data_IF_270374310818
#
_entry.id   IF_270374310818
#
_cell.length_a   1.000
_cell.length_b   1.000
_cell.length_c   1.000
_cell.angle_alpha   90.00
_cell.angle_beta   90.00
_cell.angle_gamma   90.00
#
_symmetry.space_group_name_H-M   'P 1'
#
loop_
_entity.id
_entity.type
_entity.pdbx_description
1 polymer ?
#
# COMPACT_ATOMS: atom_id res chain seq x y z
N UNK A 1 -0.21 -31.00 11.47
CA UNK A 1 0.39 -30.01 12.13
C UNK A 1 -0.06 -29.20 12.45
N UNK A 2 -0.54 -27.77 11.90
CA UNK A 2 -1.28 -26.69 12.28
C UNK A 2 -2.23 -26.89 13.31
N UNK A 3 -3.34 -27.56 13.22
CA UNK A 3 -4.28 -28.36 14.42
C UNK A 3 -4.13 -28.80 15.34
N UNK A 4 -2.27 -29.69 15.39
CA UNK A 4 -1.61 -30.24 16.46
C UNK A 4 -1.33 -29.04 17.50
N UNK A 5 -0.52 -28.57 16.75
CA UNK A 5 -0.62 -26.79 17.60
C UNK A 5 -1.18 -26.60 18.32
N UNK A 6 -2.34 -26.24 17.49
CA UNK A 6 -3.49 -25.71 18.31
C UNK A 6 -3.99 -26.88 19.50
N UNK A 7 -4.59 -28.17 19.50
CA UNK A 7 -4.93 -28.99 19.98
C UNK A 7 -3.74 -29.02 21.78
N UNK A 8 -2.50 -28.82 21.08
CA UNK A 8 -1.09 -28.88 21.89
C UNK A 8 -1.08 -28.01 22.68
N UNK A 9 -0.99 -26.08 22.31
CA UNK A 9 -0.70 -25.47 22.99
C UNK A 9 -1.70 -24.49 24.18
N UNK A 10 -3.03 -25.27 24.09
CA UNK A 10 -4.18 -24.81 24.96
C UNK A 10 -4.19 -23.31 25.41
N UNK A 11 -4.26 -22.71 24.08
CA UNK A 11 -3.85 -21.08 24.05
C UNK A 11 -2.35 -20.46 25.15
N UNK A 12 -1.77 -21.51 25.58
CA UNK A 12 -0.69 -21.41 26.75
C UNK A 12 0.12 -19.76 25.89
N UNK A 13 0.50 -19.86 24.44
CA UNK A 13 1.24 -19.39 23.86
C UNK A 13 0.59 -18.35 23.07
N UNK A 14 1.02 -17.41 22.56
CA UNK A 14 0.76 -16.61 21.47
C UNK A 14 0.98 -17.27 20.04
N UNK A 15 0.24 -17.67 19.02
CA UNK A 15 0.55 -18.34 17.47
C UNK A 15 0.45 -16.66 16.75
N UNK A 16 1.92 -16.46 15.75
CA UNK A 16 1.89 -15.98 15.15
C UNK A 16 2.06 -16.73 13.52
N UNK A 17 1.53 -16.00 12.31
CA UNK A 17 1.66 -16.38 11.21
C UNK A 17 2.61 -15.38 10.29
N UNK A 18 3.54 -15.49 9.08
CA UNK A 18 3.90 -14.53 8.40
C UNK A 18 3.13 -14.40 7.23
N UNK A 19 2.08 -15.40 6.61
CA UNK A 19 0.98 -15.29 5.86
C UNK A 19 -0.43 -15.98 6.15
N UNK A 20 -1.50 -15.13 5.73
CA UNK A 20 -2.64 -15.96 6.18
C UNK A 20 -3.23 -16.76 5.43
N UNK A 21 -2.86 -16.85 3.84
CA UNK A 21 -3.09 -17.20 2.73
C UNK A 21 -2.08 -18.77 2.92
N UNK A 22 -0.73 -18.63 3.32
CA UNK A 22 -0.13 -20.02 3.28
C UNK A 22 -1.03 -20.85 4.09
N UNK A 23 -2.21 -21.23 4.91
CA UNK A 23 -2.50 -21.92 5.55
C UNK A 23 -4.08 -22.39 4.79
N UNK A 24 -4.48 -21.67 4.00
CA UNK A 24 -6.09 -21.97 3.13
C UNK A 24 -6.38 -22.96 2.96
N UNK A 25 -5.33 -24.32 2.54
CA UNK A 25 -6.08 -25.63 1.86
C UNK A 25 -6.64 -26.32 2.43
N UNK A 26 -7.88 -26.24 3.99
CA UNK A 26 -8.27 -26.91 4.21
C UNK A 26 -9.54 -26.15 5.41
N UNK A 27 -9.10 -25.04 5.69
CA UNK A 27 -9.63 -24.15 6.57
C UNK A 27 -9.39 -22.53 6.56
N UNK A 28 -10.33 -22.06 6.22
CA UNK A 28 -10.69 -20.36 6.41
C UNK A 28 -10.06 -19.91 7.12
N UNK A 29 -8.60 -20.19 7.80
CA UNK A 29 -8.03 -19.50 9.05
C UNK A 29 -7.32 -17.94 9.10
N UNK A 30 -7.49 -17.23 7.93
CA UNK A 30 -7.03 -16.25 7.65
C UNK A 30 -8.47 -15.02 8.22
N UNK A 31 -9.71 -15.39 8.18
CA UNK A 31 -10.96 -14.76 8.82
C UNK A 31 -10.32 -14.67 10.65
N UNK A 32 -9.14 -15.72 11.28
CA UNK A 32 -8.84 -15.31 12.48
C UNK A 32 -7.68 -14.71 12.59
N UNK A 33 -7.18 -14.33 11.37
CA UNK A 33 -5.45 -14.10 11.20
C UNK A 33 -5.20 -12.44 11.90
N UNK A 34 -4.51 -11.85 12.59
CA UNK A 34 -5.16 -10.25 13.22
C UNK A 34 -3.73 -9.50 12.76
N UNK A 35 -3.73 -8.67 11.93
CA UNK A 35 -2.44 -8.49 11.50
C UNK A 35 -2.14 -7.85 12.73
N UNK A 36 -0.86 -7.63 12.78
CA UNK A 36 -0.17 -7.19 14.09
C UNK A 36 1.22 -6.51 14.04
N UNK A 37 1.54 -5.52 13.66
CA UNK A 37 2.77 -4.73 13.39
C UNK A 37 3.22 -5.68 11.73
N UNK A 38 4.09 -6.33 11.55
CA UNK A 38 4.44 -7.28 10.37
C UNK A 38 4.02 -8.54 10.73
N UNK A 39 3.22 -9.17 11.65
CA UNK A 39 3.13 -10.67 11.30
C UNK A 39 1.54 -10.71 12.01
N UNK A 40 0.80 -12.31 11.65
CA UNK A 40 -0.28 -11.77 11.79
C UNK A 40 -1.02 -12.62 13.20
N UNK A 41 -1.35 -12.34 14.20
CA UNK A 41 -1.85 -12.91 15.38
C UNK A 41 -3.15 -14.04 15.31
N UNK A 42 -2.59 -15.18 15.61
CA UNK A 42 -4.29 -16.20 15.30
C UNK A 42 -4.82 -16.72 16.32
N UNK A 43 -6.38 -15.59 16.71
CA UNK A 43 -7.27 -15.81 17.41
C UNK A 43 -8.40 -16.42 17.05
N UNK A 44 -9.46 -17.06 17.86
CA UNK A 44 -10.38 -17.87 17.81
C UNK A 44 -11.03 -16.96 17.73
N UNK A 45 -11.23 -15.92 16.68
CA UNK A 45 -12.11 -14.56 17.24
C UNK A 45 -12.31 -13.87 15.42
N UNK A 46 -12.89 -13.75 14.92
CA UNK A 46 -13.37 -13.04 13.49
C UNK A 46 -12.52 -11.58 13.65
N UNK A 47 -11.43 -11.51 12.71
CA UNK A 47 -10.87 -10.30 12.60
C UNK A 47 -11.66 -8.77 11.73
N UNK A 48 -11.82 -7.65 12.52
CA UNK A 48 -12.08 -6.51 12.02
C UNK A 48 -11.44 -6.31 10.28
N UNK A 49 -11.72 -5.60 9.66
CA UNK A 49 -11.11 -5.38 8.63
C UNK A 49 -10.80 -6.31 7.72
N UNK A 50 -11.49 -7.21 7.65
CA UNK A 50 -11.06 -8.89 6.95
C UNK A 50 -11.31 -8.74 5.61
N UNK A 51 -9.83 -9.51 4.83
CA UNK A 51 -9.71 -8.94 3.32
C UNK A 51 -9.73 -10.67 3.50
N UNK A 52 -9.96 -11.52 2.60
CA UNK A 52 -10.01 -13.02 1.98
C UNK A 52 -8.36 -12.95 1.64
N UNK A 53 -7.57 -14.10 2.17
CA UNK A 53 -6.04 -13.97 2.28
C UNK A 53 -5.06 -13.20 2.71
N UNK A 54 -5.32 -12.09 3.34
CA UNK A 54 -4.85 -11.35 3.94
C UNK A 54 -4.94 -11.30 5.33
N UNK A 55 -5.86 -12.00 5.59
CA UNK A 55 -6.77 -11.79 7.07
C UNK A 55 -7.48 -10.65 7.65
N UNK A 56 -7.49 -10.07 8.97
CA UNK A 56 -8.17 -8.95 9.37
C UNK A 56 -7.26 -7.87 10.13
N UNK A 57 -7.06 -6.41 10.94
CA UNK A 57 -6.17 -5.75 10.94
C UNK A 57 -6.63 -6.24 12.83
N UNK A 58 -5.46 -6.10 13.94
CA UNK A 58 -5.99 -5.36 15.22
C UNK A 58 -5.38 -4.13 15.33
N UNK A 59 -6.13 -2.97 14.86
CA UNK A 59 -6.20 -1.73 14.39
C UNK A 59 -5.10 -0.87 15.53
N UNK A 60 -5.97 -0.63 16.78
CA UNK A 60 -4.89 -0.22 17.32
C UNK A 60 -4.03 -0.66 18.01
N UNK A 61 -3.57 -2.22 18.44
CA UNK A 61 -2.36 -2.39 18.78
C UNK A 61 -1.09 -2.35 17.72
N UNK A 62 -1.68 -2.63 16.44
CA UNK A 62 -0.67 -2.73 14.97
C UNK A 62 -0.56 -0.90 14.53
N UNK A 63 -1.38 -0.39 14.81
CA UNK A 63 -1.07 1.16 15.43
C UNK A 63 -0.01 1.75 16.34
N UNK A 64 0.01 0.90 16.98
CA UNK A 64 1.29 1.38 18.21
C UNK A 64 2.52 0.58 17.86
N UNK A 65 2.59 -0.59 17.49
CA UNK A 65 3.59 -0.96 16.76
C UNK A 65 3.92 -0.66 15.83
N UNK A 66 3.41 -0.19 14.65
CA UNK A 66 4.14 0.71 13.43
C UNK A 66 4.10 1.67 13.75
N UNK A 67 3.86 2.71 13.99
CA UNK A 67 3.65 4.01 14.45
C UNK A 67 4.41 4.95 15.58
N UNK A 68 4.32 4.46 16.90
CA UNK A 68 4.71 4.27 18.01
C UNK A 68 6.11 3.74 18.66
N UNK A 69 6.03 2.51 17.68
CA UNK A 69 7.37 1.93 18.81
C UNK A 69 8.19 1.47 17.96
N UNK A 70 8.40 0.90 16.33
CA UNK A 70 8.84 1.03 15.30
C UNK A 70 9.68 2.79 15.34
N UNK A 71 11.27 2.42 14.86
CA UNK A 71 11.74 4.14 15.11
C UNK A 71 12.39 4.05 13.76
N UNK A 72 13.01 2.93 13.19
CA UNK A 72 14.22 2.84 12.01
C UNK A 72 13.02 1.84 11.31
N UNK A 73 13.67 1.52 9.90
CA UNK A 73 13.26 0.47 8.88
C UNK A 73 14.91 0.44 7.80
N UNK A 74 16.12 0.18 8.89
CA UNK A 74 17.10 -0.33 8.18
C UNK A 74 17.88 1.37 7.14
N UNK A 75 17.81 2.59 7.50
CA UNK A 75 17.66 3.70 6.72
C UNK A 75 17.50 3.93 5.15
N UNK A 76 16.46 2.95 4.90
CA UNK A 76 15.88 2.85 3.63
C UNK A 76 15.81 4.32 3.00
N UNK A 77 15.25 5.16 4.29
CA UNK A 77 14.89 6.55 3.16
C UNK A 77 15.75 7.47 3.21
N UNK A 78 17.65 6.78 3.98
CA UNK A 78 18.27 7.82 3.88
C UNK A 78 19.14 8.09 1.96
N UNK A 79 19.02 9.36 1.55
CA UNK A 79 20.10 9.46 0.12
C UNK A 79 21.40 8.93 -0.23
N UNK A 80 21.95 8.38 0.97
CA UNK A 80 23.30 7.96 0.98
C UNK A 80 23.39 6.41 0.66
N UNK A 81 22.14 6.10 1.05
CA UNK A 81 22.06 4.69 1.02
C UNK A 81 21.80 3.80 -0.18
N UNK A 82 22.41 3.33 -0.66
CA UNK A 82 21.52 2.12 -2.15
C UNK A 82 20.83 1.03 -1.18
N UNK A 83 19.48 1.34 -1.93
CA UNK A 83 18.46 -0.25 -1.37
C UNK A 83 19.42 -1.48 -2.61
N UNK A 84 19.14 -2.55 -1.76
CA UNK A 84 19.69 -3.67 -2.45
C UNK A 84 18.35 -4.07 -3.03
N UNK A 85 18.01 -5.25 -3.47
CA UNK A 85 17.28 -5.49 -4.28
C UNK A 85 16.63 -6.68 -3.39
N UNK A 86 16.20 -7.52 -2.13
CA UNK A 86 16.32 -8.07 -1.20
C UNK A 86 15.38 -7.10 -0.22
N UNK A 87 15.96 -5.84 -0.10
CA UNK A 87 15.68 -4.90 1.05
C UNK A 87 14.62 -3.83 -0.11
N UNK A 88 14.54 -3.64 -1.12
CA UNK A 88 13.33 -3.17 -1.90
C UNK A 88 12.44 -4.03 -2.24
N UNK A 89 12.04 -5.26 -2.12
CA UNK A 89 11.00 -6.30 -2.36
C UNK A 89 10.25 -6.90 -0.96
N UNK A 90 11.46 -6.30 -0.15
CA UNK A 90 10.97 -6.37 1.93
C UNK A 90 10.00 -5.07 1.87
N UNK A 91 10.75 -4.47 1.17
CA UNK A 91 9.82 -2.77 1.77
C UNK A 91 8.41 -2.46 1.84
N UNK A 92 7.65 -3.58 0.29
CA UNK A 92 6.02 -3.60 0.07
C UNK A 92 5.45 -4.16 1.35
N UNK A 93 5.95 -4.83 1.75
CA UNK A 93 5.02 -5.60 2.81
C UNK A 93 4.97 -4.86 4.39
N UNK A 94 6.04 -3.56 4.54
CA UNK A 94 5.31 -2.52 5.74
C UNK A 94 4.71 -1.36 5.32
N UNK A 95 5.15 -1.17 4.11
CA UNK A 95 4.09 -0.62 3.52
C UNK A 95 2.67 -0.19 2.94
N UNK A 96 2.38 -1.57 2.52
CA UNK A 96 1.14 -2.19 3.06
C UNK A 96 0.40 -2.46 4.22
N UNK A 97 1.34 -2.45 5.48
CA UNK A 97 1.26 -2.84 6.52
C UNK A 97 0.37 -1.59 6.93
N UNK A 98 0.99 -0.54 6.79
CA UNK A 98 1.10 1.08 7.06
C UNK A 98 -0.38 1.63 6.43
N UNK A 99 -0.56 0.87 5.84
CA UNK A 99 -1.67 1.59 4.41
C UNK A 99 -3.32 0.83 4.97
N UNK A 100 -3.27 -0.45 5.43
CA UNK A 100 -4.06 -1.13 6.10
C UNK A 100 -4.56 -0.83 7.45
N UNK A 101 -3.68 -0.16 8.24
CA UNK A 101 -3.89 0.52 9.18
C UNK A 101 -4.29 2.06 9.14
N UNK A 102 -3.94 2.65 8.88
CA UNK A 102 -4.74 3.60 8.01
C UNK A 102 -6.05 3.63 7.84
N UNK A 103 -5.94 2.20 6.97
CA UNK A 103 -7.81 2.14 6.95
C UNK A 103 -8.55 2.20 7.72
N UNK A 104 -8.12 0.75 8.52
CA UNK A 104 -8.49 0.54 10.04
C UNK A 104 -8.60 2.02 11.19
N UNK A 105 -8.01 3.06 10.79
CA UNK A 105 -8.34 4.64 11.61
C UNK A 105 -9.40 4.49 11.15
N UNK A 106 -9.39 4.74 9.87
CA UNK A 106 -10.30 5.54 9.45
C UNK A 106 -11.66 5.02 9.16
N UNK A 107 -12.00 3.82 9.67
CA UNK A 107 -13.04 2.90 9.72
C UNK A 107 -13.27 3.40 11.13
N UNK A 108 -12.67 3.50 12.14
CA UNK A 108 -12.88 4.02 13.44
C UNK A 108 -13.04 5.31 13.56
N UNK A 109 -12.81 6.14 12.47
CA UNK A 109 -12.92 7.78 12.75
C UNK A 109 -12.02 8.71 13.43
N UNK A 110 -10.69 8.17 13.41
CA UNK A 110 -9.26 8.37 13.58
C UNK A 110 -8.32 8.91 12.57
N UNK A 111 -9.04 10.37 11.83
CA UNK A 111 -8.44 10.90 10.37
C UNK A 111 -6.75 10.98 10.40
N UNK A 112 -6.64 12.06 11.85
CA UNK A 112 -5.22 12.26 12.56
C UNK A 112 -4.04 10.82 12.25
N UNK A 113 -4.71 9.99 13.20
CA UNK A 113 -4.18 8.83 12.94
C UNK A 113 -4.08 8.01 11.17
N UNK A 114 -5.05 7.99 10.93
CA UNK A 114 -4.54 7.52 9.53
C UNK A 114 -3.77 8.15 8.47
N UNK A 115 -3.68 9.40 8.47
CA UNK A 115 -2.53 10.41 8.20
C UNK A 115 -1.53 10.05 8.26
N UNK A 116 -1.80 10.14 9.70
CA UNK A 116 0.12 10.27 10.85
C UNK A 116 0.49 8.72 10.50
N UNK A 117 -0.06 7.36 9.90
CA UNK A 117 0.58 6.43 9.73
C UNK A 117 0.55 6.45 8.24
N UNK A 118 0.04 6.95 6.65
CA UNK A 118 0.79 6.91 5.64
C UNK A 118 1.76 8.13 5.75
N UNK A 119 1.90 8.95 6.39
CA UNK A 119 3.22 9.81 6.03
C UNK A 119 4.26 8.97 6.67
N UNK A 120 4.13 8.65 8.10
CA UNK A 120 4.98 7.87 8.47
C UNK A 120 5.92 6.68 7.25
N UNK A 121 4.56 5.95 6.57
CA UNK A 121 5.07 4.81 5.46
C UNK A 121 5.87 5.47 4.54
N UNK A 122 5.78 6.89 3.85
CA UNK A 122 6.31 7.52 2.98
C UNK A 122 7.46 8.39 3.91
N UNK A 123 8.05 8.26 4.92
CA UNK A 123 9.13 8.96 5.62
C UNK A 123 10.15 7.74 5.67
N UNK A 124 9.98 6.64 5.92
CA UNK A 124 10.48 5.75 5.90
C UNK A 124 10.44 5.15 4.34
N UNK A 125 9.72 4.87 3.48
CA UNK A 125 10.00 4.20 2.32
C UNK A 125 9.53 5.19 1.25
N UNK A 126 10.59 6.33 0.95
CA UNK A 126 10.19 7.15 0.18
C UNK A 126 9.94 6.75 -1.52
N UNK A 127 9.21 7.59 -2.18
CA UNK A 127 8.85 7.34 -3.85
C UNK A 127 9.82 7.06 -4.61
N UNK A 128 11.29 8.10 -4.10
CA UNK A 128 12.64 8.50 -4.92
C UNK A 128 13.23 6.99 -4.44
N UNK A 129 12.97 6.38 -4.20
CA UNK A 129 13.94 5.11 -3.30
C UNK A 129 13.41 3.63 -2.96
N UNK A 130 12.06 3.79 -3.37
CA UNK A 130 10.98 2.60 -3.54
C UNK A 130 9.71 3.22 -4.21
N UNK A 131 10.12 2.54 -5.54
CA UNK A 131 9.38 3.35 -6.37
C UNK A 131 7.94 2.68 -6.47
N UNK A 132 6.76 3.45 -6.55
CA UNK A 132 5.48 3.06 -6.40
C UNK A 132 4.83 1.82 -7.20
N UNK A 133 3.96 0.94 -6.98
CA UNK A 133 2.98 0.21 -7.12
C UNK A 133 1.72 0.58 -7.39
N UNK A 134 0.93 -0.11 -7.79
CA UNK A 134 -0.50 0.13 -8.14
C UNK A 134 -1.18 0.32 -6.89
N UNK A 135 -0.96 -0.24 -5.72
CA UNK A 135 -1.06 0.13 -4.16
C UNK A 135 -1.15 1.37 -3.70
N UNK A 136 -0.19 2.14 -4.11
CA UNK A 136 -0.17 3.38 -3.79
C UNK A 136 -0.88 4.55 -4.16
N UNK A 137 -1.96 4.31 -5.47
CA UNK A 137 -3.48 4.73 -5.26
C UNK A 137 -4.33 4.52 -4.23
N UNK A 138 -4.08 3.75 -3.40
CA UNK A 138 -4.49 4.05 -2.19
C UNK A 138 -4.37 4.56 -1.68
N UNK A 139 -2.87 5.05 -0.85
CA UNK A 139 -2.57 6.27 -0.39
C UNK A 139 -3.53 7.19 -0.46
N UNK A 140 -3.58 8.04 -1.95
CA UNK A 140 -4.38 9.15 -2.60
C UNK A 140 -5.87 8.73 -2.03
N UNK A 141 -6.59 7.74 -2.13
CA UNK A 141 -8.10 7.71 -1.37
C UNK A 141 -8.22 7.39 -0.12
N UNK A 142 -6.95 7.09 0.44
CA UNK A 142 -6.96 7.00 2.12
C UNK A 142 -6.61 8.42 2.54
N UNK A 143 -5.85 9.60 1.75
CA UNK A 143 -5.41 10.82 2.48
C UNK A 143 -6.70 11.71 2.47
N UNK A 144 -7.76 11.28 1.26
CA UNK A 144 -8.67 12.44 0.90
C UNK A 144 -10.04 11.90 1.85
N UNK A 145 -10.13 10.37 2.41
CA UNK A 145 -10.88 9.96 3.06
C UNK A 145 -10.57 10.58 4.78
N UNK A 146 -9.39 10.73 4.78
CA UNK A 146 -8.84 11.24 6.28
C UNK A 146 -8.67 12.86 6.10
N UNK A 147 -9.36 13.58 5.28
CA UNK A 147 -9.26 15.05 5.03
C UNK A 147 -8.45 15.58 4.90
N UNK A 148 -7.30 14.61 4.50
CA UNK A 148 -5.57 15.89 4.26
C UNK A 148 -5.88 15.67 2.64
N UNK A 149 -6.35 16.55 2.05
CA UNK A 149 -6.56 16.97 0.91
C UNK A 149 -5.84 17.58 0.39
N UNK A 150 -4.71 18.22 0.91
CA UNK A 150 -3.42 18.75 0.02
C UNK A 150 -2.55 17.82 0.05
N UNK A 151 -2.50 16.90 0.94
CA UNK A 151 -1.15 15.62 0.91
C UNK A 151 -1.88 14.35 -0.30
N UNK A 152 -3.27 14.35 -0.12
CA UNK A 152 -3.61 13.78 -1.61
C UNK A 152 -3.44 14.45 -3.23
N UNK A 153 -3.71 15.39 -3.15
CA UNK A 153 -3.41 15.87 -3.86
C UNK A 153 -1.99 15.76 -4.56
N UNK A 154 -0.98 15.77 -3.83
CA UNK A 154 0.17 15.96 -4.02
C UNK A 154 0.50 15.18 -4.61
N UNK A 155 0.44 13.98 -3.78
CA UNK A 155 0.37 12.19 -3.90
C UNK A 155 0.00 11.90 -5.45
N UNK A 156 -1.08 12.62 -5.90
CA UNK A 156 -1.93 11.79 -6.85
C UNK A 156 -0.58 12.63 -7.94
N UNK A 157 -0.65 14.17 -7.95
CA UNK A 157 -0.10 14.34 -8.78
C UNK A 157 1.76 14.01 -9.24
N UNK A 158 2.44 13.51 -7.97
CA UNK A 158 4.04 12.86 -8.15
C UNK A 158 3.25 11.34 -8.12
N UNK A 159 2.37 10.71 -8.00
CA UNK A 159 2.27 8.87 -9.04
C UNK A 159 1.72 10.08 -10.53
N UNK A 160 1.15 10.25 -10.87
CA UNK A 160 0.78 10.87 -11.92
C UNK A 160 2.18 11.28 -12.98
N UNK A 161 2.75 12.46 -12.45
CA UNK A 161 4.39 12.38 -12.57
C UNK A 161 5.15 11.12 -13.21
N UNK A 162 5.03 9.89 -12.43
CA UNK A 162 6.17 9.11 -12.17
C UNK A 162 5.10 7.57 -13.57
N UNK A 163 4.47 7.84 -12.97
CA UNK A 163 3.52 7.15 -14.59
C UNK A 163 3.68 7.74 -15.70
N UNK A 164 3.55 8.93 -16.01
CA UNK A 164 3.55 9.38 -17.26
C UNK A 164 5.09 9.45 -17.53
N UNK A 165 5.73 9.32 -16.80
CA UNK A 165 7.38 9.15 -17.40
C UNK A 165 7.97 7.79 -17.86
N UNK A 166 7.25 6.90 -17.25
CA UNK A 166 7.71 5.55 -17.31
C UNK A 166 6.44 5.18 -18.72
N UNK A 167 5.64 5.44 -18.94
CA UNK A 167 4.98 5.68 -20.49
C UNK A 167 5.56 6.30 -21.01
N UNK A 168 6.02 7.48 -20.98
CA UNK A 168 7.41 8.38 -22.09
C UNK A 168 8.20 7.13 -22.67
N UNK A 169 8.37 6.59 -21.26
CA UNK A 169 10.09 5.64 -21.48
C UNK A 169 9.39 4.68 -22.66
N UNK A 170 8.61 3.95 -22.23
CA UNK A 170 8.08 2.85 -22.81
C UNK A 170 7.88 3.25 -24.51
N UNK A 171 6.82 4.22 -24.70
CA UNK A 171 6.89 4.43 -25.94
C UNK A 171 8.00 5.24 -26.57
N UNK A 172 8.92 5.74 -25.92
CA UNK A 172 10.75 5.87 -26.72
C UNK A 172 11.36 5.05 -26.92
N UNK A 173 10.84 3.31 -26.96
CA UNK A 173 11.35 2.55 -27.25
C UNK A 173 11.37 1.83 -29.07
N UNK A 174 12.15 1.26 -29.05
CA UNK A 174 12.16 0.85 -30.80
C UNK A 174 10.63 -0.26 -30.72
N UNK A 175 9.51 -0.32 -31.62
CA UNK A 175 8.49 -1.37 -32.13
C UNK A 175 9.20 -2.75 -31.22
N UNK A 176 10.19 -3.36 -30.96
CA UNK A 176 10.60 -4.94 -31.09
C UNK A 176 10.57 -4.58 -29.50
N UNK A 177 10.65 -3.54 -28.78
CA UNK A 177 11.15 -3.28 -27.23
C UNK A 177 9.58 -3.15 -26.79
N UNK A 178 9.38 -2.05 -27.34
CA UNK A 178 8.06 -1.41 -26.35
C UNK A 178 7.32 -2.74 -26.44
N UNK A 179 6.71 -3.35 -27.74
CA UNK A 179 5.67 -4.61 -27.34
C UNK A 179 5.46 -5.61 -26.63
N UNK A 180 6.91 -5.33 -25.59
CA UNK A 180 7.36 -6.40 -24.43
C UNK A 180 6.65 -5.38 -23.00
N UNK A 181 6.32 -4.00 -23.26
CA UNK A 181 5.51 -3.73 -22.27
C UNK A 181 4.06 -2.96 -22.35
N UNK A 182 3.65 -3.66 -23.46
CA UNK A 182 2.00 -3.69 -23.10
C UNK A 182 1.11 -3.30 -22.39
N UNK A 183 1.69 -4.66 -21.43
CA UNK A 183 0.75 -4.86 -20.34
C UNK A 183 1.07 -3.64 -19.58
N UNK A 184 2.36 -3.00 -19.04
CA UNK A 184 2.91 -2.00 -18.03
C UNK A 184 2.45 -0.81 -18.46
N UNK A 185 2.28 -0.67 -19.97
CA UNK A 185 1.58 0.27 -20.43
C UNK A 185 0.33 0.76 -20.47
N UNK A 186 -0.22 -0.05 -20.20
CA UNK A 186 -2.00 -0.43 -20.15
C UNK A 186 -2.24 -0.31 -18.78
N UNK A 187 -1.25 -0.83 -17.87
CA UNK A 187 -1.51 -0.28 -16.38
C UNK A 187 -1.33 1.03 -16.05
N UNK A 188 -0.39 1.52 -16.61
CA UNK A 188 -0.21 2.96 -16.47
C UNK A 188 -0.74 3.84 -16.83
N UNK A 189 -1.40 3.55 -17.87
CA UNK A 189 -2.75 4.55 -18.79
C UNK A 189 -4.22 4.91 -17.92
N UNK A 190 -4.15 3.11 -17.16
CA UNK A 190 -5.17 3.03 -16.54
C UNK A 190 -5.06 3.70 -14.93
N UNK A 191 -3.84 3.83 -14.07
CA UNK A 191 -3.39 4.15 -13.06
C UNK A 191 -3.55 5.73 -13.04
N UNK A 192 -2.97 6.30 -14.13
CA UNK A 192 -3.36 7.98 -14.81
C UNK A 192 -5.18 8.09 -14.64
N UNK A 193 -5.21 7.84 -15.49
CA UNK A 193 -6.80 7.85 -15.87
C UNK A 193 -7.53 7.64 -14.03
N UNK A 194 -7.63 6.35 -13.40
CA UNK A 194 -8.08 6.66 -12.07
C UNK A 194 -7.30 7.27 -11.07
N UNK A 195 -6.56 8.11 -11.06
CA UNK A 195 -5.45 9.33 -10.55
C UNK A 195 -6.78 10.53 -10.56
N UNK A 196 -7.21 10.69 -11.83
CA UNK A 196 -8.05 12.20 -12.39
C UNK A 196 -9.07 11.79 -11.75
N UNK A 197 -9.31 10.12 -12.10
CA UNK A 197 -10.68 10.38 -11.37
C UNK A 197 -11.12 10.64 -10.10
N UNK A 198 -10.13 10.10 -9.21
CA UNK A 198 -10.21 10.24 -7.80
C UNK A 198 -9.90 11.69 -7.55
N UNK A 199 -9.26 12.17 -8.03
CA UNK A 199 -8.94 13.54 -8.06
C UNK A 199 -10.98 14.57 -8.05
N UNK A 200 -11.01 14.62 -9.37
CA UNK A 200 -12.35 14.65 -9.32
C UNK A 200 -13.39 14.34 -8.48
N UNK A 201 -13.67 13.24 -8.03
CA UNK A 201 -14.31 13.09 -7.08
C UNK A 201 -14.71 13.46 -5.69
N UNK A 202 -13.18 13.70 -5.29
CA UNK A 202 -13.26 14.57 -4.29
C UNK A 202 -13.11 16.35 -4.31
N UNK A 203 -13.72 16.15 -5.75
CA UNK A 203 -13.90 18.00 -5.52
C UNK A 203 -12.19 19.10 -6.10
N UNK A 204 -11.75 17.95 -6.37
CA UNK A 204 -10.61 18.70 -7.03
C UNK A 204 -10.01 18.63 -8.28
N UNK A 205 -11.34 19.52 -8.97
CA UNK A 205 -10.83 19.86 -10.59
C UNK A 205 -9.63 20.07 -11.24
N UNK A 206 -8.61 21.20 -10.35
CA UNK A 206 -7.66 21.85 -10.60
C UNK A 206 -6.32 20.54 -11.05
N UNK A 207 -6.66 19.38 -9.78
CA UNK A 207 -5.47 18.65 -9.80
C UNK A 207 -6.12 17.76 -10.75
N UNK A 208 -7.37 17.19 -11.10
CA UNK A 208 -8.28 16.58 -12.06
C UNK A 208 -7.62 16.78 -13.52
N UNK A 209 -7.38 18.00 -14.05
CA UNK A 209 -7.51 18.25 -15.04
C UNK A 209 -5.71 18.39 -15.52
N UNK A 210 -5.13 18.44 -14.83
CA UNK A 210 -3.68 18.13 -14.69
C UNK A 210 -3.25 17.07 -15.46
N UNK A 211 -3.53 16.33 -14.30
CA UNK A 211 -3.59 14.25 -14.25
C UNK A 211 -3.74 14.73 -15.75
N UNK A 212 -5.26 14.80 -16.37
CA UNK A 212 -5.89 14.40 -18.03
C UNK A 212 -4.96 15.79 -18.71
N UNK A 213 -4.52 16.37 -18.82
CA UNK A 213 -3.57 17.36 -19.90
C UNK A 213 -2.32 16.62 -19.87
N UNK A 214 -1.70 15.86 -18.84
CA UNK A 214 -0.40 14.32 -18.81
C UNK A 214 -0.81 12.86 -19.70
N UNK A 215 -2.36 13.05 -19.65
CA UNK A 215 -2.51 11.83 -20.73
C UNK A 215 -2.76 11.88 -22.00
N UNK A 216 -3.33 13.43 -22.28
CA UNK A 216 -3.66 13.43 -23.48
C UNK A 216 -2.43 13.87 -24.38
N UNK A 217 -1.70 14.33 -23.57
CA UNK A 217 -0.16 14.66 -24.40
C UNK A 217 0.22 13.39 -25.20
N UNK A 218 -0.17 12.44 -24.57
CA UNK A 218 0.77 11.15 -24.94
C UNK A 218 -0.44 9.87 -25.82
N UNK A 219 -1.47 10.21 -25.70
CA UNK A 219 -2.57 9.53 -26.79
C UNK A 219 -2.34 10.67 -28.17
N UNK A 220 -2.19 11.64 -28.27
CA UNK A 220 -1.94 12.09 -29.41
C UNK A 220 -0.10 12.08 -30.27
N UNK A 221 0.56 11.19 -29.15
CA UNK A 221 1.81 11.01 -30.04
C UNK A 221 1.73 9.53 -31.01
#
# INVERSE_FOLDING_TARGET
>A
MLLDILATNDWKRPIYLTSPSGIGGAINLDEYSHLEGMVYKFLPVKATDYIRGLGGVSADTCYDILVNRIKHWGNLNDPRVTVDRESFRNAAIPRQNYMRVAQSMLNKGKNEEAEKALDLSLQYFPTSKIFPDKYMLSYVDLYYAAKATEKANNMALQLANIFSQDLNFYLSLEPKYSSQYEEEMSENAYLLQRLSQVASQNGQDSTAKVIEAMINLKLSQ
#
